data_IF_000399501914
#
_entry.id   IF_000399501914
#
_cell.length_a   1.000
_cell.length_b   1.000
_cell.length_c   1.000
_cell.angle_alpha   90.00
_cell.angle_beta   90.00
_cell.angle_gamma   90.00
#
_symmetry.space_group_name_H-M   'P 1'
#
loop_
_entity.id
_entity.type
_entity.pdbx_description
1 polymer ?
#
# COMPACT_ATOMS: atom_id res chain seq x y z
N UNK A 1 -13.83 14.50 -4.25
CA UNK A 1 -12.46 14.72 -3.68
C UNK A 1 -11.77 15.79 -4.08
N UNK A 2 -10.79 16.06 -3.41
CA UNK A 2 -9.81 17.28 -3.85
C UNK A 2 -8.63 16.75 -4.66
N UNK A 3 -8.20 17.80 -5.21
CA UNK A 3 -7.30 17.80 -6.53
C UNK A 3 -5.95 17.37 -5.71
N UNK A 4 -5.54 17.49 -4.85
CA UNK A 4 -4.77 17.24 -3.35
C UNK A 4 -4.90 15.83 -3.50
N UNK A 5 -6.08 15.58 -2.60
CA UNK A 5 -6.49 14.02 -2.61
C UNK A 5 -6.30 13.51 -3.84
N UNK A 6 -6.63 13.46 -5.00
CA UNK A 6 -6.46 12.55 -5.73
C UNK A 6 -4.79 12.64 -6.46
N UNK A 7 -4.20 13.61 -6.16
CA UNK A 7 -3.01 13.31 -6.59
C UNK A 7 -2.31 12.92 -5.58
N UNK A 8 -2.55 12.73 -4.21
CA UNK A 8 -1.95 11.60 -3.42
C UNK A 8 -2.42 10.22 -3.81
N UNK A 9 -3.34 9.83 -3.97
CA UNK A 9 -3.72 8.58 -3.82
C UNK A 9 -3.47 8.16 -5.83
N UNK A 10 -2.99 8.89 -6.69
CA UNK A 10 -2.50 8.57 -7.45
C UNK A 10 -0.90 8.43 -7.46
N UNK A 11 -0.63 9.02 -7.08
CA UNK A 11 1.36 9.02 -6.50
C UNK A 11 1.53 7.75 -6.15
N UNK A 12 0.78 7.44 -4.71
CA UNK A 12 0.87 6.53 -3.85
C UNK A 12 0.70 5.50 -4.47
N UNK A 13 -0.81 5.20 -5.22
CA UNK A 13 -1.01 3.94 -5.87
C UNK A 13 0.31 3.66 -7.46
N UNK A 14 0.64 4.53 -7.71
CA UNK A 14 1.85 4.42 -8.58
C UNK A 14 3.14 4.03 -8.34
N UNK A 15 3.77 4.57 -7.19
CA UNK A 15 4.63 4.25 -5.65
C UNK A 15 4.16 2.07 -5.57
N UNK A 16 2.83 2.33 -4.97
CA UNK A 16 2.72 0.87 -4.58
C UNK A 16 2.87 0.00 -6.11
N UNK A 17 1.94 0.36 -6.83
CA UNK A 17 2.00 -0.70 -7.84
C UNK A 17 3.47 -1.26 -8.57
N UNK A 18 4.28 -0.04 -8.79
CA UNK A 18 5.36 -0.47 -9.63
C UNK A 18 6.11 -0.75 -8.57
N UNK A 19 6.24 -0.88 -7.74
CA UNK A 19 7.24 -1.34 -6.60
C UNK A 19 6.78 -2.82 -6.39
N UNK A 20 5.26 -3.41 -6.05
CA UNK A 20 4.90 -4.80 -6.10
C UNK A 20 4.65 -5.43 -7.21
N UNK A 21 4.63 -4.75 -8.50
CA UNK A 21 4.74 -5.26 -9.48
C UNK A 21 6.30 -5.85 -9.79
N UNK A 22 7.26 -5.05 -9.51
CA UNK A 22 8.67 -5.51 -9.76
C UNK A 22 8.80 -6.61 -8.92
N UNK A 23 8.17 -6.36 -7.22
CA UNK A 23 8.63 -7.45 -6.44
C UNK A 23 7.86 -8.81 -6.99
N UNK A 24 6.81 -8.93 -7.70
CA UNK A 24 6.22 -9.92 -8.02
C UNK A 24 7.40 -10.32 -9.02
N UNK A 25 8.00 -9.61 -10.12
CA UNK A 25 8.28 -9.98 -11.11
C UNK A 25 9.83 -10.81 -10.59
N UNK A 26 10.43 -10.34 -9.49
CA UNK A 26 11.27 -10.83 -8.64
C UNK A 26 11.30 -12.24 -8.11
N UNK A 27 10.31 -12.21 -7.28
CA UNK A 27 9.49 -13.40 -7.01
C UNK A 27 9.17 -15.05 -8.17
N UNK A 28 8.80 -14.19 -8.73
CA UNK A 28 8.29 -15.47 -10.49
C UNK A 28 10.08 -16.16 -10.86
N UNK A 29 10.98 -15.14 -10.55
CA UNK A 29 12.26 -15.29 -11.05
C UNK A 29 13.17 -16.46 -10.25
N UNK A 30 12.40 -16.14 -9.30
CA UNK A 30 13.19 -17.23 -8.12
C UNK A 30 12.26 -17.82 -7.86
N UNK A 31 11.25 -18.52 -8.32
CA UNK A 31 10.30 -19.41 -7.86
C UNK A 31 10.32 -20.92 -7.46
N UNK A 32 10.19 -21.37 -6.19
CA UNK A 32 11.03 -22.53 -5.80
C UNK A 32 12.69 -22.35 -4.73
N UNK A 33 12.77 -20.98 -4.63
CA UNK A 33 13.88 -21.47 -3.35
C UNK A 33 13.92 -20.73 -2.54
N UNK A 34 12.47 -20.46 -2.46
CA UNK A 34 11.91 -19.54 -1.23
C UNK A 34 11.58 -20.46 -0.59
N UNK A 35 11.55 -20.75 0.95
CA UNK A 35 10.18 -21.62 1.34
C UNK A 35 9.53 -20.55 2.29
N UNK A 36 9.38 -19.32 2.22
CA UNK A 36 8.48 -18.78 2.13
C UNK A 36 7.74 -18.09 1.04
N UNK A 37 7.67 -18.43 -0.10
CA UNK A 37 7.23 -17.63 -1.43
C UNK A 37 6.10 -17.73 -1.43
N UNK A 38 5.48 -18.41 -0.52
CA UNK A 38 3.54 -18.79 -0.97
C UNK A 38 3.03 -17.31 -0.11
N UNK A 39 3.65 -17.02 0.87
CA UNK A 39 3.29 -15.88 1.80
C UNK A 39 3.65 -14.48 1.17
N UNK A 40 5.10 -14.94 0.61
CA UNK A 40 5.65 -13.49 -0.55
C UNK A 40 5.02 -13.08 -1.33
N UNK A 41 4.07 -14.35 -1.73
CA UNK A 41 3.34 -14.23 -2.81
C UNK A 41 1.96 -13.24 -2.82
N UNK A 42 1.15 -13.98 -1.51
CA UNK A 42 -0.10 -13.21 -1.47
C UNK A 42 0.14 -11.88 -0.70
N UNK A 43 1.19 -11.71 -0.28
CA UNK A 43 1.57 -10.09 0.28
C UNK A 43 1.81 -9.08 -0.61
N UNK A 44 2.54 -9.47 -2.23
CA UNK A 44 2.68 -8.71 -3.36
C UNK A 44 1.98 -8.70 -4.10
N UNK A 45 0.70 -9.59 -4.31
CA UNK A 45 -0.50 -9.74 -5.07
C UNK A 45 -1.28 -8.66 -4.68
N UNK A 46 -1.53 -8.63 -2.95
CA UNK A 46 -2.96 -7.74 -2.57
C UNK A 46 -2.16 -6.50 -2.35
N UNK A 47 -1.11 -6.22 -2.34
CA UNK A 47 -0.50 -4.81 -2.50
C UNK A 47 -0.32 -4.29 -3.61
N UNK A 48 -0.04 -5.10 -4.70
CA UNK A 48 -0.43 -5.01 -6.28
C UNK A 48 -1.86 -4.57 -5.95
N UNK A 49 -2.67 -5.15 -5.86
CA UNK A 49 -3.56 -4.86 -6.07
C UNK A 49 -4.62 -3.84 -5.61
N UNK A 50 -4.19 -3.24 -4.10
CA UNK A 50 -4.08 -2.13 -3.61
C UNK A 50 -3.76 -0.91 -4.13
N UNK A 51 -1.85 -1.25 -5.35
CA UNK A 51 -1.69 0.03 -5.98
C UNK A 51 -2.53 0.52 -7.06
N UNK A 52 -3.15 -1.18 -7.40
CA UNK A 52 -4.00 -0.91 -9.30
C UNK A 52 -5.56 -0.22 -8.45
N UNK A 53 -6.12 -0.37 -7.26
CA UNK A 53 -7.31 -0.06 -6.75
C UNK A 53 -7.03 1.34 -6.89
N UNK A 54 -5.74 1.77 -6.22
CA UNK A 54 -5.63 3.28 -5.72
C UNK A 54 -5.63 3.97 -7.18
N UNK A 55 -5.07 3.77 -8.19
CA UNK A 55 -4.85 4.02 -9.25
C UNK A 55 -6.56 4.30 -9.82
N UNK A 56 -7.38 3.59 -9.90
CA UNK A 56 -8.42 3.60 -10.24
C UNK A 56 -9.59 4.55 -9.75
N UNK A 57 -9.41 4.84 -8.30
CA UNK A 57 -10.46 5.44 -7.42
C UNK A 57 -9.84 6.49 -7.92
N UNK A 58 -8.26 7.01 -8.21
CA UNK A 58 -7.83 8.45 -8.41
C UNK A 58 -8.24 8.91 -10.23
N UNK A 59 -8.21 7.69 -10.91
CA UNK A 59 -8.70 8.20 -12.35
C UNK A 59 -10.09 8.65 -12.20
N UNK A 60 -10.80 8.14 -11.27
CA UNK A 60 -12.58 8.34 -11.27
C UNK A 60 -12.73 9.34 -10.62
N UNK A 61 -11.84 10.13 -9.45
CA UNK A 61 -12.00 11.10 -8.86
C UNK A 61 -13.72 11.34 -8.17
N UNK A 62 -14.04 12.68 -8.38
CA UNK A 62 -15.02 12.75 -7.90
C UNK A 62 -16.21 11.58 -7.93
N UNK A 63 -16.55 10.60 -8.55
CA UNK A 63 -17.22 9.84 -9.10
C UNK A 63 -16.69 8.56 -7.89
N UNK A 64 -16.04 8.65 -6.90
CA UNK A 64 -15.55 7.74 -6.15
C UNK A 64 -16.84 8.06 -4.44
N UNK A 65 -17.47 6.35 -4.88
CA UNK A 65 -18.47 5.98 -3.86
C UNK A 65 -17.91 5.72 -2.90
N UNK A 66 -19.21 5.84 -1.82
CA UNK A 66 -18.75 5.73 -0.10
C UNK A 66 -18.31 4.50 -0.14
N UNK A 67 -18.65 3.21 -0.73
CA UNK A 67 -17.98 1.84 -0.54
C UNK A 67 -16.31 2.00 -1.34
N UNK A 68 -15.99 3.29 -2.13
CA UNK A 68 -14.59 3.27 -2.84
C UNK A 68 -13.43 3.53 -1.26
N UNK A 69 -13.99 4.51 -0.53
CA UNK A 69 -13.83 5.34 0.85
C UNK A 69 -13.74 3.81 1.53
N UNK A 70 -14.33 3.11 1.79
CA UNK A 70 -14.62 1.91 2.41
C UNK A 70 -12.86 0.91 2.19
N UNK A 71 -13.16 0.48 0.96
CA UNK A 71 -12.07 -0.19 0.59
C UNK A 71 -10.85 1.13 1.19
N UNK A 72 -10.58 2.19 0.74
CA UNK A 72 -9.49 2.98 0.72
C UNK A 72 -8.92 2.49 2.26
N UNK A 73 -9.90 2.58 3.42
CA UNK A 73 -9.41 2.73 4.55
C UNK A 73 -9.07 1.20 4.69
N UNK A 74 -9.65 0.02 4.41
CA UNK A 74 -9.04 -1.02 4.74
C UNK A 74 -7.50 -1.33 3.92
N UNK A 75 -7.45 -0.78 2.92
CA UNK A 75 -6.32 -0.84 1.98
C UNK A 75 -5.32 0.27 2.81
N UNK A 76 -5.66 1.32 3.40
CA UNK A 76 -4.82 1.81 3.80
C UNK A 76 -4.25 1.20 5.66
N UNK A 77 -5.18 0.82 6.11
CA UNK A 77 -4.66 0.09 7.47
C UNK A 77 -4.10 -1.41 7.26
N UNK A 78 -3.92 -2.22 6.34
CA UNK A 78 -3.56 -2.93 5.82
C UNK A 78 -1.89 -2.31 5.04
N UNK A 79 -2.11 -1.46 4.56
CA UNK A 79 -0.56 -0.92 4.20
C UNK A 79 0.06 -0.78 5.45
N UNK A 80 -0.69 -0.18 6.62
CA UNK A 80 0.11 0.70 7.93
C UNK A 80 0.69 -0.60 8.59
N UNK A 81 -0.65 -1.54 8.82
CA UNK A 81 0.33 -2.95 9.93
C UNK A 81 1.25 -3.90 9.08
N UNK A 82 1.53 -3.74 7.84
CA UNK A 82 2.28 -4.55 7.00
C UNK A 82 3.37 -3.61 7.00
N UNK A 83 3.59 -2.25 6.50
CA UNK A 83 5.27 -1.44 6.76
C UNK A 83 5.40 -1.17 8.06
N UNK A 84 4.55 -1.23 9.37
CA UNK A 84 4.74 -1.10 10.92
C UNK A 84 4.73 -2.68 11.30
N UNK A 85 5.29 -3.42 10.92
CA UNK A 85 5.07 -5.08 10.92
C UNK A 85 6.74 -5.09 10.40
N UNK A 86 6.87 -4.56 9.54
CA UNK A 86 8.35 -4.53 8.51
C UNK A 86 9.55 -3.72 9.35
N UNK A 87 9.17 -2.52 9.72
CA UNK A 87 9.67 -1.90 10.51
C UNK A 87 9.89 -1.93 11.79
N UNK A 88 9.14 -2.49 12.66
CA UNK A 88 10.03 -3.24 13.93
C UNK A 88 10.60 -4.60 13.44
N UNK A 89 10.31 -5.32 12.70
CA UNK A 89 11.59 -6.26 12.72
C UNK A 89 12.66 -5.59 11.96
N UNK A 90 12.62 -5.00 11.28
CA UNK A 90 14.16 -4.30 10.99
C UNK A 90 14.47 -3.54 12.21
N UNK A 91 13.83 -2.85 12.89
CA UNK A 91 14.76 -2.22 14.39
C UNK A 91 15.30 -3.28 15.50
N UNK A 92 14.30 -4.17 15.57
CA UNK A 92 14.70 -5.37 16.11
C UNK A 92 15.79 -6.47 15.78
N UNK A 93 15.62 -6.26 14.80
CA UNK A 93 17.00 -7.29 14.02
C UNK A 93 17.33 -7.01 12.91
N UNK A 94 18.31 -5.68 13.04
CA UNK A 94 18.92 -5.02 11.62
C UNK A 94 19.74 -5.99 10.86
N UNK A 95 20.85 -7.19 11.82
CA UNK A 95 21.48 -7.66 11.28
C UNK A 95 20.83 -8.72 9.98
N UNK A 96 19.75 -9.22 10.08
CA UNK A 96 18.83 -9.86 9.46
C UNK A 96 18.19 -9.68 8.43
N UNK A 97 18.99 -8.14 7.63
CA UNK A 97 18.42 -7.63 7.15
C UNK A 97 19.27 -7.41 5.61
N UNK A 98 19.63 -7.71 4.00
CA UNK A 98 20.14 -7.22 3.42
C UNK A 98 20.54 -5.70 3.45
N UNK A 99 19.39 -4.78 3.51
CA UNK A 99 19.67 -3.43 3.52
C UNK A 99 18.67 -2.93 4.92
N UNK A 100 19.07 -2.32 5.82
CA UNK A 100 17.65 -1.98 7.41
C UNK A 100 18.00 -0.58 6.92
N UNK A 101 18.65 0.00 6.09
CA UNK A 101 18.42 1.45 6.07
C UNK A 101 17.61 1.83 5.43
N UNK A 102 17.44 1.34 4.12
CA UNK A 102 16.61 1.65 2.88
C UNK A 102 15.65 0.89 3.17
N UNK A 103 14.99 -0.51 4.20
CA UNK A 103 13.77 -0.70 4.39
C UNK A 103 13.54 0.00 5.17
N UNK A 104 13.71 0.66 6.50
CA UNK A 104 13.53 1.57 7.20
C UNK A 104 12.77 2.58 6.88
N UNK A 105 13.82 3.43 6.36
CA UNK A 105 13.12 4.65 5.52
C UNK A 105 11.80 4.41 4.08
N UNK A 106 11.81 3.01 3.60
CA UNK A 106 10.80 2.91 3.41
C UNK A 106 9.49 1.98 3.61
N UNK A 107 9.74 1.52 4.73
CA UNK A 107 8.68 1.37 5.81
C UNK A 107 8.36 2.91 6.81
N UNK A 108 8.73 3.53 6.75
CA UNK A 108 8.62 5.33 7.41
C UNK A 108 7.82 6.11 6.07
N UNK A 109 8.09 5.83 4.76
CA UNK A 109 7.59 6.40 3.69
C UNK A 109 6.07 5.73 3.71
N UNK A 110 5.82 4.19 3.69
CA UNK A 110 4.29 3.85 3.41
C UNK A 110 3.48 3.87 4.73
N UNK A 111 4.24 3.67 5.97
CA UNK A 111 3.69 4.26 7.05
C UNK A 111 2.85 5.82 7.12
N UNK A 112 3.54 7.03 6.32
CA UNK A 112 3.38 7.92 6.50
C UNK A 112 1.99 7.88 5.65
N UNK A 113 2.33 7.65 4.17
CA UNK A 113 1.12 7.19 2.97
C UNK A 113 0.11 6.97 3.53
N UNK A 114 -0.12 5.43 4.69
CA UNK A 114 -1.18 4.72 4.22
C UNK A 114 -1.45 5.80 5.61
N UNK A 115 -1.36 6.34 6.52
CA UNK A 115 -1.75 7.23 7.23
C UNK A 115 -2.79 8.42 6.44
N UNK A 116 -1.99 8.99 5.78
CA UNK A 116 -2.74 9.89 4.48
C UNK A 116 -4.12 9.89 3.53
N UNK A 117 -3.86 8.62 3.43
CA UNK A 117 -4.53 7.62 2.73
C UNK A 117 -5.98 7.06 3.54
N UNK A 118 -5.49 6.51 4.83
CA UNK A 118 -6.46 6.46 6.10
C UNK A 118 -7.44 7.72 6.40
N UNK A 119 -7.00 8.70 6.53
CA UNK A 119 -7.25 10.23 6.56
C UNK A 119 -8.23 10.58 5.52
N UNK A 120 -7.70 10.27 4.35
CA UNK A 120 -8.51 10.72 3.02
C UNK A 120 -9.74 9.53 2.78
N UNK A 121 -9.34 8.46 3.66
CA UNK A 121 -10.62 7.54 2.94
C UNK A 121 -11.94 7.94 4.17
N UNK A 122 -11.53 8.34 5.62
CA UNK A 122 -12.49 8.60 6.50
C UNK A 122 -13.13 9.74 6.08
N UNK A 123 -12.38 11.11 5.90
CA UNK A 123 -13.02 11.89 5.57
C UNK A 123 -13.88 11.61 4.11
N UNK A 124 -13.02 11.24 3.30
CA UNK A 124 -14.17 11.36 1.71
C UNK A 124 -15.54 10.18 2.46
N UNK A 125 -15.58 9.20 3.03
CA UNK A 125 -16.96 8.26 3.78
C UNK A 125 -17.79 9.29 4.42
N UNK A 126 -17.31 10.30 5.23
CA UNK A 126 -17.97 10.90 5.98
C UNK A 126 -19.00 12.16 5.39
N UNK A 127 -18.17 12.28 4.01
CA UNK A 127 -18.91 13.09 2.98
C UNK A 127 -19.95 12.49 2.04
N UNK A 128 -19.82 11.51 1.70
CA UNK A 128 -20.04 10.78 1.01
C UNK A 128 -21.76 10.09 1.20
N UNK A 129 -22.78 10.66 0.43
CA UNK A 129 -24.34 10.30 0.92
C UNK A 129 -24.19 8.81 0.68
N UNK A 130 -25.17 8.11 1.98
CA UNK A 130 -25.43 6.79 1.19
C UNK A 130 -26.24 6.10 0.24
N UNK A 131 -25.52 6.25 -0.67
CA UNK A 131 -25.86 5.53 -1.92
C UNK A 131 -25.79 4.01 -1.89
#
# INVERSE_FOLDING_TARGET
MSKKARALIILTGLVIFFSWGFRLYVLYLHWGNDPFMLPHAAVAVISFAIGAFLLSMGIRGSKATRRDYTILIGASLFTIIWWGFRAIKVLLYPEGDPNPTAHLHLSVLFLVLGTLLLATGWKGRNRSPVS
#
